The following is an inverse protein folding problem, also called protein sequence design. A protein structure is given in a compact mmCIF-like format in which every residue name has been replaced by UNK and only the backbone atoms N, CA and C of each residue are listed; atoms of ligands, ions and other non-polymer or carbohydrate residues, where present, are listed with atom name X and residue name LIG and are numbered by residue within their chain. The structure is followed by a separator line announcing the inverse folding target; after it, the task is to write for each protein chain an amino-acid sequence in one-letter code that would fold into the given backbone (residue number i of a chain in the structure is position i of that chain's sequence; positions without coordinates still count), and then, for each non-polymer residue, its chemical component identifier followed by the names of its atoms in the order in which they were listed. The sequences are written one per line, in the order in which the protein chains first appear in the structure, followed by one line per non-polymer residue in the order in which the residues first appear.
data_IF_983442456532
#
_entry.id   IF_983442456532
#
_cell.length_a   1.000
_cell.length_b   1.000
_cell.length_c   1.000
_cell.angle_alpha   90.00
_cell.angle_beta   90.00
_cell.angle_gamma   90.00
#
_symmetry.space_group_name_H-M   'P 1'
#
loop_
_entity.id
_entity.type
_entity.pdbx_description
1 polymer ?
#
# COMPACT_ATOMS: atom_id res chain seq x y z
N UNK A 1 -15.30 -2.26 -15.29
CA UNK A 1 -17.02 -2.11 -14.70
C UNK A 1 -16.97 -3.07 -13.02
N UNK A 2 -16.68 -1.68 -12.19
CA UNK A 2 -17.32 -2.01 -10.38
C UNK A 2 -17.79 -1.22 -10.09
N UNK A 3 -19.05 -1.57 -9.45
CA UNK A 3 -19.54 -0.06 -8.69
C UNK A 3 -18.88 -0.02 -6.93
N UNK A 4 -19.22 0.32 -6.22
CA UNK A 4 -19.32 1.21 -4.85
C UNK A 4 -19.75 2.34 -4.34
N UNK A 5 -20.41 2.62 -3.54
CA UNK A 5 -20.84 3.70 -2.97
C UNK A 5 -20.65 4.11 -1.78
N UNK A 6 -19.90 5.68 -1.66
CA UNK A 6 -20.03 5.56 -0.15
C UNK A 6 -20.07 7.05 0.09
N UNK A 7 -21.03 8.01 0.49
CA UNK A 7 -21.55 9.31 0.84
C UNK A 7 -19.76 9.86 1.23
N UNK A 8 -19.19 9.65 1.08
CA UNK A 8 -17.42 10.61 1.38
C UNK A 8 -16.30 10.02 0.33
N UNK A 9 -16.24 10.85 -0.63
CA UNK A 9 -15.79 10.87 -1.72
C UNK A 9 -15.10 12.32 -1.77
N UNK A 10 -13.78 12.54 -1.75
CA UNK A 10 -13.16 13.27 -2.01
C UNK A 10 -12.35 13.09 -3.61
N UNK A 11 -12.26 13.23 -4.38
CA UNK A 11 -12.13 13.02 -5.53
C UNK A 11 -10.88 12.21 -5.87
N UNK A 12 -10.70 10.80 -6.00
CA UNK A 12 -9.29 9.92 -6.33
C UNK A 12 -9.17 9.92 -7.76
N UNK A 13 -7.95 10.88 -7.85
CA UNK A 13 -7.99 10.70 -9.23
C UNK A 13 -6.16 9.99 -9.70
N UNK A 14 -6.21 8.86 -9.74
CA UNK A 14 -4.92 8.09 -10.28
C UNK A 14 -4.83 8.29 -12.04
N UNK A 15 -4.43 8.58 -12.56
CA UNK A 15 -3.67 8.57 -13.47
C UNK A 15 -2.17 7.36 -13.67
N UNK A 16 -2.76 6.38 -14.17
CA UNK A 16 -1.83 5.18 -14.64
C UNK A 16 -1.33 5.73 -15.88
N UNK A 17 -0.34 6.24 -15.99
CA UNK A 17 0.36 6.51 -17.25
C UNK A 17 0.75 5.46 -18.15
N UNK A 18 0.85 5.40 -19.49
CA UNK A 18 0.45 4.26 -20.53
C UNK A 18 1.81 4.29 -20.62
N UNK A 19 3.31 4.29 -19.65
CA UNK A 19 4.12 3.97 -20.44
C UNK A 19 5.22 3.49 -19.13
N UNK A 20 5.32 3.69 -17.91
CA UNK A 20 5.85 2.88 -16.77
C UNK A 20 4.56 3.31 -15.71
N UNK A 21 4.70 2.47 -14.83
CA UNK A 21 3.49 1.69 -13.60
C UNK A 21 3.87 2.67 -12.33
N UNK A 22 4.49 3.70 -12.44
CA UNK A 22 4.50 5.05 -11.80
C UNK A 22 3.22 6.02 -11.60
N UNK A 23 3.37 5.89 -10.20
CA UNK A 23 1.79 6.61 -9.36
C UNK A 23 2.29 7.80 -8.60
N UNK A 24 1.66 8.51 -8.77
CA UNK A 24 2.05 9.82 -8.22
C UNK A 24 0.48 9.91 -6.99
N UNK A 25 1.07 9.78 -5.69
CA UNK A 25 0.13 10.07 -4.50
C UNK A 25 0.25 11.40 -4.05
N UNK A 26 -1.05 11.93 -3.98
CA UNK A 26 -0.81 13.50 -3.71
C UNK A 26 -2.26 13.44 -2.30
N UNK A 27 -2.25 13.34 -1.31
CA UNK A 27 -3.35 13.74 -0.48
C UNK A 27 -3.48 15.24 0.27
N UNK A 28 -4.58 15.76 0.69
CA UNK A 28 -4.85 16.88 1.12
C UNK A 28 -5.46 16.70 2.19
N UNK A 29 -5.30 17.19 3.40
CA UNK A 29 -6.23 17.43 4.41
C UNK A 29 -7.86 18.30 3.89
N UNK A 30 -8.82 17.56 4.85
CA UNK A 30 -10.47 17.92 4.94
C UNK A 30 -10.52 18.99 5.67
N UNK A 31 -10.67 20.26 4.98
CA UNK A 31 -11.13 21.24 6.39
C UNK A 31 -12.32 20.99 7.04
N UNK A 32 -12.61 21.48 8.17
CA UNK A 32 -14.09 22.25 8.85
C UNK A 32 -14.60 23.02 8.54
N UNK A 33 -15.86 23.56 8.42
CA UNK A 33 -16.33 24.49 7.93
C UNK A 33 -15.62 26.41 8.85
N UNK A 34 -15.17 25.78 10.42
CA UNK A 34 -14.91 26.41 11.00
C UNK A 34 -13.40 27.26 10.36
N UNK A 35 -12.92 25.71 10.47
CA UNK A 35 -10.93 26.65 9.57
C UNK A 35 -11.22 27.05 8.12
N UNK A 36 -12.34 26.75 7.31
CA UNK A 36 -12.33 27.64 5.93
C UNK A 36 -12.88 28.76 6.12
N UNK A 37 -13.66 28.90 7.69
CA UNK A 37 -14.06 30.29 7.27
C UNK A 37 -12.93 31.47 8.46
N UNK A 38 -12.41 30.70 8.58
CA UNK A 38 -10.79 31.32 9.76
C UNK A 38 -9.84 31.82 8.21
N UNK A 39 -9.75 30.88 7.39
CA UNK A 39 -8.90 30.85 6.43
C UNK A 39 -8.90 32.26 5.21
N UNK A 40 -9.08 33.49 6.39
CA UNK A 40 -8.85 35.05 5.82
C UNK A 40 -7.90 35.18 4.76
N UNK A 41 -6.89 34.90 4.89
CA UNK A 41 -5.12 35.18 4.51
C UNK A 41 -4.35 34.92 3.77
N UNK A 42 -5.32 33.30 3.53
CA UNK A 42 -4.46 31.93 2.86
C UNK A 42 -4.85 30.37 3.60
N UNK A 43 -4.81 29.55 2.88
CA UNK A 43 -5.03 28.03 3.09
C UNK A 43 -3.66 27.30 3.35
N UNK A 44 -3.55 27.36 4.86
CA UNK A 44 -2.31 26.31 4.63
C UNK A 44 -3.37 24.75 4.81
N UNK A 45 -2.31 23.79 4.24
CA UNK A 45 -2.88 22.48 4.22
C UNK A 45 -1.62 21.85 4.67
N UNK A 46 -1.58 20.64 5.43
CA UNK A 46 -0.63 19.44 5.53
C UNK A 46 -1.07 18.64 4.32
N UNK A 47 -0.28 18.50 3.82
CA UNK A 47 0.13 17.81 2.45
C UNK A 47 1.39 16.71 3.00
N UNK A 48 0.35 15.28 2.31
CA UNK A 48 1.35 13.92 2.10
C UNK A 48 1.38 13.80 0.63
N UNK A 49 2.40 13.30 0.05
CA UNK A 49 2.87 13.60 -1.71
C UNK A 49 3.70 12.03 -1.01
N UNK A 50 3.64 11.00 -1.92
CA UNK A 50 4.01 10.05 -1.72
C UNK A 50 4.66 9.48 -3.57
N UNK A 51 5.25 9.19 -4.03
CA UNK A 51 5.63 8.55 -5.31
C UNK A 51 5.70 6.96 -5.06
N UNK A 52 5.17 6.08 -5.76
CA UNK A 52 5.24 4.81 -5.81
C UNK A 52 5.87 4.35 -7.13
N UNK A 53 6.84 2.96 -7.50
CA UNK A 53 7.16 3.18 -8.97
C UNK A 53 6.52 2.09 -9.15
N UNK A 54 6.41 0.94 -8.16
CA UNK A 54 6.05 -0.59 -8.59
C UNK A 54 4.86 -0.78 -7.71
N UNK A 55 3.55 -1.02 -8.19
CA UNK A 55 2.29 -1.65 -7.58
C UNK A 55 2.03 -3.36 -7.62
N UNK A 56 3.43 -3.93 -7.71
CA UNK A 56 3.12 -5.50 -7.66
C UNK A 56 2.24 -6.02 -8.75
N UNK A 57 2.26 -5.87 -9.76
CA UNK A 57 1.18 -6.24 -10.79
C UNK A 57 1.33 -5.42 -12.13
N UNK A 58 0.96 -6.30 -13.12
CA UNK A 58 1.49 -5.82 -14.35
C UNK A 58 -0.25 -5.03 -14.63
N UNK A 59 -0.38 -4.67 -16.09
CA UNK A 59 -1.69 -4.24 -16.43
C UNK A 59 -2.68 -5.42 -16.53
N UNK A 60 -2.30 -6.58 -16.97
CA UNK A 60 -3.04 -7.31 -16.91
C UNK A 60 -3.28 -8.28 -15.79
N UNK A 61 -3.21 -7.92 -14.59
CA UNK A 61 -3.38 -8.36 -13.26
C UNK A 61 -2.11 -9.69 -12.75
N UNK A 62 -1.31 -9.69 -13.57
CA UNK A 62 -0.22 -10.45 -13.50
C UNK A 62 0.73 -9.88 -12.08
N UNK A 63 0.93 -10.89 -11.55
CA UNK A 63 2.04 -10.22 -9.97
C UNK A 63 3.32 -10.00 -10.61
N UNK A 64 3.85 -9.42 -10.22
CA UNK A 64 5.24 -8.92 -10.32
C UNK A 64 6.64 -8.84 -8.85
N UNK A 65 7.16 -9.61 -8.76
CA UNK A 65 8.13 -9.47 -8.19
C UNK A 65 9.76 -9.30 -7.76
N UNK A 66 10.03 -8.69 -6.94
CA UNK A 66 11.59 -8.46 -6.69
C UNK A 66 12.49 -8.94 -7.58
N UNK A 67 12.85 -8.07 -7.81
CA UNK A 67 14.83 -8.54 -9.05
C UNK A 67 15.89 -7.94 -8.13
N UNK A 68 16.86 -8.79 -8.68
CA UNK A 68 18.08 -8.02 -8.49
C UNK A 68 17.90 -6.89 -9.09
N UNK A 69 19.69 -6.07 -9.27
CA UNK A 69 19.97 -5.36 -10.51
C UNK A 69 20.57 -5.95 -11.66
N UNK A 70 20.72 -7.27 -11.25
CA UNK A 70 20.72 -8.30 -12.33
C UNK A 70 19.57 -8.49 -13.85
N UNK A 71 18.31 -8.40 -12.70
CA UNK A 71 17.03 -8.67 -13.22
C UNK A 71 16.74 -10.66 -13.12
N UNK A 72 17.55 -11.10 -11.91
CA UNK A 72 17.09 -12.26 -11.43
C UNK A 72 16.01 -12.28 -10.03
N UNK A 73 15.44 -13.12 -10.59
CA UNK A 73 14.15 -13.02 -9.03
C UNK A 73 14.88 -13.85 -7.94
N UNK A 74 14.42 -12.49 -6.71
CA UNK A 74 14.62 -12.62 -5.44
C UNK A 74 13.73 -13.99 -4.66
N UNK A 75 14.75 -14.77 -4.08
CA UNK A 75 13.92 -15.32 -3.16
C UNK A 75 14.26 -15.47 -1.53
N UNK A 76 13.43 -15.17 -0.72
CA UNK A 76 13.50 -14.82 0.85
C UNK A 76 13.14 -16.37 1.42
N UNK A 77 14.11 -16.17 2.23
CA UNK A 77 13.51 -17.32 3.30
C UNK A 77 12.59 -17.15 4.53
N UNK A 78 11.43 -18.27 4.34
CA UNK A 78 10.39 -17.78 5.06
C UNK A 78 10.31 -18.72 5.91
N UNK A 79 9.59 -18.55 6.96
CA UNK A 79 9.24 -19.56 7.78
C UNK A 79 7.61 -20.00 7.62
N UNK A 80 6.90 -21.10 6.81
CA UNK A 80 6.00 -21.39 7.17
C UNK A 80 5.27 -22.44 7.80
N UNK A 81 3.96 -21.67 8.75
CA UNK A 81 4.29 -22.72 10.49
C UNK A 81 2.63 -23.60 9.66
N UNK A 82 2.66 -24.57 9.76
CA UNK A 82 1.05 -25.54 9.31
C UNK A 82 1.15 -26.12 10.75
N UNK A 83 -0.18 -25.92 11.23
CA UNK A 83 -1.11 -27.08 12.51
C UNK A 83 -1.72 -27.87 11.68
N UNK A 84 -1.22 -28.94 11.74
CA UNK A 84 -1.83 -30.53 12.05
C UNK A 84 -2.15 -31.01 12.99
N UNK A 85 -3.59 -31.79 12.82
CA UNK A 85 -4.27 -32.19 13.60
C UNK A 85 -3.76 -33.88 13.65
N UNK A 86 -2.70 -34.40 14.44
CA UNK A 86 -2.66 -35.79 14.41
C UNK A 86 -4.62 -37.21 14.41
N UNK A 87 -3.97 -38.38 13.95
CA UNK A 87 -5.36 -39.00 14.59
C UNK A 87 -5.58 -38.95 15.77
N UNK A 88 -4.80 -38.69 16.56
CA UNK A 88 -4.87 -38.63 17.77
C UNK A 88 -5.83 -37.42 18.45
N UNK A 89 -5.88 -36.39 17.46
CA UNK A 89 -6.78 -35.50 18.07
C UNK A 89 -5.76 -34.14 18.61
N UNK A 90 -4.46 -34.89 18.96
CA UNK A 90 -3.96 -34.16 18.55
C UNK A 90 -3.29 -32.31 18.40
N UNK A 91 -2.95 -31.62 18.16
CA UNK A 91 -2.87 -30.25 17.24
C UNK A 91 -1.18 -30.08 17.34
N UNK A 92 -0.40 -30.38 16.41
CA UNK A 92 1.19 -30.19 16.06
C UNK A 92 1.61 -28.97 15.15
N UNK A 93 2.35 -28.58 15.53
CA UNK A 93 2.85 -27.06 14.96
C UNK A 93 4.14 -27.58 13.70
N UNK A 94 4.06 -27.83 12.84
CA UNK A 94 5.04 -27.85 11.91
C UNK A 94 5.70 -26.42 10.81
N UNK A 95 6.76 -26.57 11.48
CA UNK A 95 7.61 -25.11 10.91
C UNK A 95 8.87 -25.78 9.83
N UNK A 96 8.02 -25.32 8.29
CA UNK A 96 9.46 -25.39 7.10
C UNK A 96 9.96 -24.08 6.47
N UNK A 97 10.98 -24.54 6.62
CA UNK A 97 11.75 -23.05 5.61
C UNK A 97 11.47 -23.53 4.78
N UNK A 98 10.64 -22.03 3.84
CA UNK A 98 10.13 -22.15 1.83
C UNK A 98 11.00 -20.90 1.77
N UNK A 99 11.27 -21.35 0.54
CA UNK A 99 11.69 -19.97 -0.25
C UNK A 99 10.90 -19.32 -1.17
N UNK A 100 10.21 -18.02 -0.88
CA UNK A 100 9.12 -17.21 -1.43
C UNK A 100 9.76 -16.23 -1.93
N UNK A 101 8.98 -15.78 -3.34
CA UNK A 101 8.94 -14.81 -4.27
C UNK A 101 8.31 -13.67 -3.49
N UNK A 102 8.63 -12.09 -3.02
CA UNK A 102 7.95 -11.02 -2.35
C UNK A 102 7.79 -9.74 -4.12
N UNK A 103 6.36 -9.74 -3.44
CA UNK A 103 5.84 -9.17 -4.34
C UNK A 103 6.85 -7.18 -4.69
N UNK A 104 7.08 -7.14 -5.65
CA UNK A 104 7.38 -5.28 -6.14
C UNK A 104 6.46 -4.80 -5.89
N UNK A 105 5.82 -4.43 -4.19
CA UNK A 105 5.20 -3.36 -4.49
C UNK A 105 5.59 -2.31 -3.16
N UNK A 106 5.26 -1.04 -3.89
CA UNK A 106 5.19 0.05 -3.07
C UNK A 106 4.24 0.80 -2.30
N UNK A 107 2.90 0.59 -2.50
CA UNK A 107 1.82 0.91 -2.14
C UNK A 107 1.93 0.31 -0.30
N UNK A 108 1.88 -0.44 0.29
CA UNK A 108 1.99 -1.13 1.96
C UNK A 108 2.81 -0.29 2.11
N UNK A 109 4.27 0.47 1.67
CA UNK A 109 4.73 1.34 2.57
C UNK A 109 4.29 2.85 2.52
N UNK A 110 4.05 2.91 0.72
CA UNK A 110 2.81 4.88 1.23
C UNK A 110 2.02 4.72 2.24
N UNK A 111 1.68 3.48 2.42
CA UNK A 111 0.36 3.29 3.24
C UNK A 111 0.68 3.33 4.91
N UNK A 112 1.99 2.42 5.08
CA UNK A 112 2.64 3.19 6.68
C UNK A 112 3.49 4.17 6.89
N UNK A 113 3.64 4.96 6.17
CA UNK A 113 4.59 6.45 5.95
C UNK A 113 3.34 7.04 6.45
N UNK A 114 2.43 7.31 5.29
CA UNK A 114 0.81 8.02 5.40
C UNK A 114 0.51 7.82 6.84
N UNK A 115 0.23 6.91 7.65
CA UNK A 115 -0.47 6.55 8.89
C UNK A 115 0.76 7.38 9.84
N UNK A 116 1.58 7.28 9.38
CA UNK A 116 3.03 8.05 10.45
C UNK A 116 2.44 9.65 10.33
N UNK A 117 2.27 10.06 9.05
CA UNK A 117 2.03 11.49 8.58
C UNK A 117 1.01 12.08 9.39
N UNK A 118 -0.15 11.12 9.76
CA UNK A 118 -1.62 11.08 10.31
C UNK A 118 -1.16 11.45 11.81
N UNK A 119 0.07 10.81 12.48
CA UNK A 119 -0.28 10.94 14.25
C UNK A 119 0.63 11.81 14.13
N UNK A 120 1.80 12.66 13.71
CA UNK A 120 2.82 13.52 13.90
C UNK A 120 1.16 14.89 13.46
N UNK A 121 0.66 14.60 12.75
CA UNK A 121 -0.31 16.01 11.94
C UNK A 121 -1.44 16.09 13.52
N UNK A 122 -1.73 15.29 14.11
CA UNK A 122 -3.04 14.73 15.37
C UNK A 122 -2.28 15.52 16.64
N UNK A 123 -1.42 16.83 16.80
CA UNK A 123 -1.29 17.04 18.02
C UNK A 123 -1.48 18.23 18.01
#
# INVERSE_FOLDING_TARGET
MVYFWSETLVYFWAEINRLACKLLFYFLQKKTSAERDAAVNGEDYEVFMAIGENVGKDRRGVPIYLRDDDGAELLFDDIKEILFRDNNGNTKLSSRKVRVKRLDDDLPNIRKAYIEFLKLVKL
#
